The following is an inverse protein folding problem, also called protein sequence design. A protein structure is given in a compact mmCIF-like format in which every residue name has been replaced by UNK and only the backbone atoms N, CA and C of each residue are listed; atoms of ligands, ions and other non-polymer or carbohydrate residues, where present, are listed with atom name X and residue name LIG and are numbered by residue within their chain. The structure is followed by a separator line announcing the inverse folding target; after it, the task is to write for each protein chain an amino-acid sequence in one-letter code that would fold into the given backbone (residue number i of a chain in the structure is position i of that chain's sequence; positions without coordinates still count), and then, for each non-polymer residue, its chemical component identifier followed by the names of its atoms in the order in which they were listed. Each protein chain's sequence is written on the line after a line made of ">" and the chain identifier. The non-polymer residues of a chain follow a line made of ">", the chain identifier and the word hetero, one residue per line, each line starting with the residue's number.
data_IF_114541122915
#
_entry.id   IF_114541122915
#
_cell.length_a   1.000
_cell.length_b   1.000
_cell.length_c   1.000
_cell.angle_alpha   90.00
_cell.angle_beta   90.00
_cell.angle_gamma   90.00
#
_symmetry.space_group_name_H-M   'P 1'
#
loop_
_entity.id
_entity.type
_entity.pdbx_description
1 polymer ?
#
# COMPACT_ATOMS: atom_id res chain seq x y z
N UNK A 1 11.62 -18.38 -34.17
CA UNK A 1 11.05 -17.86 -33.53
C UNK A 1 10.77 -18.61 -32.14
N UNK A 2 11.27 -17.88 -30.82
CA UNK A 2 10.83 -18.27 -29.56
C UNK A 2 9.48 -18.31 -28.58
N UNK A 3 9.36 -19.22 -28.15
CA UNK A 3 7.82 -18.71 -27.60
C UNK A 3 8.21 -18.83 -26.04
N UNK A 4 8.00 -17.76 -25.18
CA UNK A 4 8.18 -17.81 -23.69
C UNK A 4 7.17 -17.79 -22.84
N UNK A 5 7.01 -18.46 -21.90
CA UNK A 5 6.26 -18.61 -21.01
C UNK A 5 6.03 -18.21 -19.63
N UNK A 6 5.78 -16.90 -19.10
CA UNK A 6 6.51 -16.40 -18.56
C UNK A 6 5.11 -16.25 -16.99
N UNK A 7 5.89 -16.32 -15.63
CA UNK A 7 5.48 -15.22 -14.60
C UNK A 7 6.04 -14.46 -13.79
N UNK A 8 6.85 -13.55 -14.79
CA UNK A 8 7.10 -12.00 -13.92
C UNK A 8 6.09 -10.96 -13.65
N UNK A 9 6.13 -11.15 -12.34
CA UNK A 9 5.57 -10.46 -11.50
C UNK A 9 5.72 -8.90 -12.14
N UNK A 10 4.48 -7.82 -11.51
CA UNK A 10 4.71 -6.61 -11.82
C UNK A 10 5.43 -5.72 -11.02
N UNK A 11 5.76 -4.81 -11.15
CA UNK A 11 6.48 -3.36 -10.69
C UNK A 11 6.70 -2.10 -11.53
N UNK A 12 6.56 -1.11 -11.08
CA UNK A 12 6.25 0.31 -11.29
C UNK A 12 7.40 -0.10 -12.79
N UNK A 13 7.72 0.27 -13.76
CA UNK A 13 7.95 0.56 -15.17
C UNK A 13 8.60 -1.06 -15.50
N UNK A 14 7.67 -2.22 -15.12
CA UNK A 14 8.93 -3.67 -15.37
C UNK A 14 8.45 -3.86 -16.61
N UNK A 15 7.65 -3.17 -17.68
CA UNK A 15 7.53 -3.28 -18.99
C UNK A 15 8.41 -3.34 -19.96
N UNK A 16 9.05 -1.86 -19.28
CA UNK A 16 10.19 -1.60 -20.57
C UNK A 16 11.38 -2.41 -20.42
N UNK A 17 11.84 -3.07 -18.80
CA UNK A 17 12.53 -3.54 -18.31
C UNK A 17 12.18 -5.45 -19.26
N UNK A 18 11.31 -5.31 -19.55
CA UNK A 18 10.96 -6.85 -20.45
C UNK A 18 11.43 -6.62 -21.74
N UNK A 19 10.96 -5.28 -22.41
CA UNK A 19 11.11 -5.04 -23.93
C UNK A 19 12.68 -4.61 -23.95
N UNK A 20 13.22 -4.34 -23.16
CA UNK A 20 15.11 -4.03 -22.70
C UNK A 20 15.51 -5.25 -23.00
N UNK A 21 15.48 -6.28 -22.31
CA UNK A 21 15.73 -7.76 -22.29
C UNK A 21 15.42 -8.57 -23.31
N UNK A 22 14.32 -8.68 -23.69
CA UNK A 22 13.93 -8.84 -24.86
C UNK A 22 14.50 -8.75 -26.19
N UNK A 23 15.22 -6.97 -26.49
CA UNK A 23 15.60 -6.44 -27.62
C UNK A 23 16.80 -7.13 -27.58
N UNK A 24 17.42 -6.92 -26.47
CA UNK A 24 19.29 -7.38 -26.03
C UNK A 24 19.16 -9.06 -26.39
N UNK A 25 18.22 -10.06 -26.44
CA UNK A 25 18.17 -11.40 -26.98
C UNK A 25 18.06 -10.81 -28.27
N UNK A 26 17.14 -10.48 -28.92
CA UNK A 26 16.96 -10.55 -30.26
C UNK A 26 18.08 -10.00 -30.80
N UNK A 27 18.82 -9.07 -30.79
CA UNK A 27 20.31 -8.45 -31.02
C UNK A 27 21.29 -9.48 -31.29
N UNK A 28 21.29 -10.39 -30.28
CA UNK A 28 22.34 -11.47 -30.36
C UNK A 28 22.41 -12.81 -30.96
N UNK A 29 20.50 -12.92 -30.94
CA UNK A 29 20.51 -14.20 -31.42
C UNK A 29 19.72 -14.20 -32.95
N UNK A 30 19.05 -13.43 -33.56
CA UNK A 30 18.19 -13.00 -34.25
C UNK A 30 17.09 -13.70 -34.37
N UNK A 31 16.44 -13.98 -33.76
CA UNK A 31 14.92 -14.65 -33.17
C UNK A 31 14.18 -13.68 -32.72
N UNK A 32 13.14 -13.95 -33.58
CA UNK A 32 11.81 -12.91 -32.93
C UNK A 32 11.15 -13.95 -31.84
N UNK A 33 10.36 -13.68 -30.71
CA UNK A 33 9.78 -13.60 -29.70
C UNK A 33 8.35 -13.24 -29.74
N UNK A 34 7.75 -14.29 -29.02
CA UNK A 34 5.73 -13.98 -28.82
C UNK A 34 6.51 -14.31 -26.77
N UNK A 35 6.16 -13.34 -25.93
CA UNK A 35 6.20 -13.40 -24.86
C UNK A 35 4.95 -13.20 -23.91
N UNK A 36 4.52 -14.70 -23.59
CA UNK A 36 3.29 -14.67 -22.83
C UNK A 36 3.15 -14.54 -20.98
N UNK A 37 2.39 -13.62 -20.39
CA UNK A 37 2.84 -13.41 -18.97
C UNK A 37 1.52 -14.08 -18.55
N UNK A 38 1.78 -14.35 -16.99
CA UNK A 38 0.70 -14.31 -15.93
C UNK A 38 -0.54 -13.50 -16.42
N UNK A 39 -1.74 -13.30 -15.97
CA UNK A 39 -2.58 -12.35 -15.24
C UNK A 39 -3.10 -13.18 -13.82
N UNK A 40 -2.46 -11.88 -12.70
CA UNK A 40 -3.65 -12.37 -11.49
C UNK A 40 -2.85 -12.00 -10.23
N UNK A 41 -3.18 -12.15 -9.16
CA UNK A 41 -2.81 -12.43 -7.61
C UNK A 41 -2.05 -13.83 -7.11
N UNK A 42 -0.90 -13.44 -6.29
CA UNK A 42 -0.55 -14.57 -5.23
C UNK A 42 0.40 -14.14 -4.42
N UNK A 43 -0.49 -14.07 -3.13
CA UNK A 43 0.36 -13.30 -1.99
C UNK A 43 0.78 -11.69 -2.35
N UNK A 44 1.74 -11.49 -1.75
CA UNK A 44 2.00 -10.13 -2.72
C UNK A 44 2.37 -9.61 -3.69
N UNK A 45 2.60 -10.92 -4.31
CA UNK A 45 2.78 -10.88 -5.97
C UNK A 45 1.59 -10.41 -6.84
N UNK A 46 1.86 -9.67 -7.73
CA UNK A 46 0.64 -9.34 -8.82
C UNK A 46 1.23 -9.39 -10.20
N UNK A 47 0.65 -9.98 -11.20
CA UNK A 47 0.86 -9.95 -12.61
C UNK A 47 -0.21 -9.83 -13.55
N UNK A 48 0.81 -9.04 -14.34
CA UNK A 48 0.21 -7.70 -14.98
C UNK A 48 -0.40 -8.26 -16.45
N UNK A 49 -0.07 -9.81 -16.76
CA UNK A 49 -0.29 -10.26 -18.15
C UNK A 49 0.84 -8.95 -19.24
N UNK A 50 0.24 -8.36 -19.89
CA UNK A 50 1.22 -7.16 -20.45
C UNK A 50 1.59 -8.29 -21.63
N UNK A 51 1.24 -9.21 -22.47
CA UNK A 51 2.15 -10.06 -22.93
C UNK A 51 1.88 -9.13 -24.54
N UNK A 52 3.26 -9.68 -25.15
CA UNK A 52 3.87 -8.79 -26.43
C UNK A 52 4.59 -9.86 -27.36
N UNK A 53 4.97 -9.39 -28.64
CA UNK A 53 5.46 -9.72 -29.51
C UNK A 53 6.38 -9.09 -30.22
N UNK A 54 7.73 -9.05 -30.51
CA UNK A 54 8.67 -8.92 -31.06
C UNK A 54 8.86 -9.30 -32.42
N UNK A 55 9.41 -8.97 -33.44
CA UNK A 55 10.00 -9.30 -34.69
C UNK A 55 11.52 -9.94 -34.94
N UNK A 56 12.34 -9.55 -35.57
CA UNK A 56 13.52 -10.21 -35.50
C UNK A 56 14.33 -8.53 -35.13
N UNK A 57 13.87 -7.45 -36.08
CA UNK A 57 14.46 -6.56 -35.41
C UNK A 57 14.21 -5.52 -34.31
N UNK A 58 13.96 -6.87 -33.32
CA UNK A 58 13.60 -5.96 -32.08
C UNK A 58 12.10 -4.94 -31.95
N UNK A 59 11.60 -5.00 -33.30
CA UNK A 59 10.24 -4.23 -33.46
C UNK A 59 8.74 -4.74 -32.45
N UNK A 60 8.12 -4.00 -31.59
CA UNK A 60 7.14 -4.31 -31.13
C UNK A 60 5.69 -4.51 -32.11
N UNK A 61 5.65 -5.70 -31.90
CA UNK A 61 4.84 -5.81 -33.52
C UNK A 61 2.96 -6.33 -32.54
N UNK A 62 2.78 -6.45 -31.33
CA UNK A 62 1.46 -6.76 -30.75
C UNK A 62 1.83 -7.14 -29.81
N UNK A 63 0.68 -5.95 -28.29
CA UNK A 63 0.79 -5.65 -27.05
C UNK A 63 -0.45 -6.02 -26.78
N UNK A 64 -0.68 -6.90 -25.52
CA UNK A 64 -1.70 -7.46 -24.83
C UNK A 64 -2.40 -5.81 -24.02
N UNK A 65 -3.45 -6.23 -23.55
CA UNK A 65 -3.80 -5.53 -22.13
C UNK A 65 -3.13 -6.00 -20.85
N UNK A 66 -3.01 -5.06 -20.11
CA UNK A 66 -2.63 -5.08 -18.38
C UNK A 66 -3.59 -5.44 -17.69
N UNK A 67 -3.65 -6.58 -16.67
CA UNK A 67 -4.29 -6.74 -16.16
C UNK A 67 -5.57 -7.30 -16.25
N UNK A 68 -6.03 -7.89 -17.32
CA UNK A 68 -7.10 -8.57 -17.81
C UNK A 68 -6.55 -10.13 -18.97
N UNK A 69 -7.10 -10.96 -18.56
CA UNK A 69 -6.85 -12.27 -19.23
C UNK A 69 -7.43 -11.87 -20.51
N UNK A 70 -6.53 -12.34 -21.60
CA UNK A 70 -6.70 -12.10 -22.88
C UNK A 70 -6.71 -13.29 -23.83
N UNK A 71 -7.10 -13.36 -24.93
CA UNK A 71 -6.62 -14.63 -25.92
C UNK A 71 -6.81 -13.53 -27.31
N UNK A 72 -5.53 -13.52 -28.24
CA UNK A 72 -5.51 -13.01 -29.44
C UNK A 72 -5.14 -14.28 -29.92
N UNK A 73 -4.62 -13.88 -31.80
CA UNK A 73 -4.42 -14.32 -32.62
C UNK A 73 -3.44 -13.69 -33.13
N UNK A 74 -1.57 -14.41 -33.44
CA UNK A 74 -0.64 -13.84 -33.85
C UNK A 74 -0.55 -14.51 -35.12
N UNK A 75 -0.72 -13.13 -36.47
CA UNK A 75 -0.37 -14.22 -37.73
C UNK A 75 1.29 -14.24 -38.31
N UNK A 76 1.69 -14.79 -38.46
CA UNK A 76 3.10 -15.42 -38.39
C UNK A 76 3.37 -16.08 -39.78
N UNK A 77 4.58 -14.80 -40.37
CA UNK A 77 4.91 -15.43 -41.57
C UNK A 77 6.37 -15.46 -41.72
N UNK A 78 7.03 -16.57 -42.64
CA UNK A 78 8.50 -16.78 -42.30
C UNK A 78 9.08 -16.22 -40.53
N UNK A 79 8.32 -17.09 -39.78
CA UNK A 79 8.47 -17.21 -38.39
C UNK A 79 8.88 -15.76 -37.90
N UNK A 80 8.46 -15.18 -38.34
CA UNK A 80 8.35 -13.36 -37.70
C UNK A 80 6.99 -13.23 -37.41
N UNK A 81 6.52 -12.80 -36.09
CA UNK A 81 4.80 -12.07 -35.58
C UNK A 81 4.77 -10.99 -37.06
N UNK A 82 3.61 -10.93 -37.92
CA UNK A 82 3.50 -9.43 -38.44
C UNK A 82 2.28 -8.10 -37.55
N UNK A 83 2.72 -7.04 -38.20
CA UNK A 83 2.94 -6.13 -37.62
C UNK A 83 1.44 -5.80 -37.23
N UNK A 84 0.69 -5.55 -35.86
CA UNK A 84 -0.12 -5.04 -35.78
C UNK A 84 -0.50 -3.62 -35.70
N UNK A 85 -1.77 -3.06 -35.18
CA UNK A 85 -2.19 -1.42 -34.64
C UNK A 85 -1.62 -1.95 -33.35
N UNK A 86 -1.12 -1.31 -32.37
CA UNK A 86 -0.78 -1.02 -30.97
C UNK A 86 -1.77 -0.74 -30.06
N UNK A 87 -2.39 -0.76 -29.02
CA UNK A 87 -3.21 -0.14 -28.57
C UNK A 87 -2.33 1.24 -27.64
N UNK A 88 -2.82 2.17 -27.16
CA UNK A 88 -1.68 3.31 -26.36
C UNK A 88 -1.35 2.69 -25.45
N UNK A 89 -0.46 3.03 -24.72
CA UNK A 89 0.42 2.92 -23.40
C UNK A 89 -0.44 3.26 -22.61
N UNK A 90 -0.91 1.98 -21.59
CA UNK A 90 -1.35 2.68 -19.79
C UNK A 90 -0.64 3.98 -19.13
N UNK A 91 -1.21 4.65 -18.73
CA UNK A 91 -0.88 5.92 -17.77
C UNK A 91 -0.26 5.01 -16.87
N UNK A 92 1.17 4.71 -16.13
CA UNK A 92 1.93 4.46 -14.70
C UNK A 92 1.12 3.97 -13.63
N UNK A 93 0.64 5.48 -13.46
CA UNK A 93 -0.23 5.55 -12.00
C UNK A 93 -1.43 4.63 -12.31
N UNK A 94 -2.01 4.62 -13.55
CA UNK A 94 -3.54 3.66 -14.09
C UNK A 94 -2.90 2.15 -13.67
N UNK A 95 -1.88 1.79 -14.28
CA UNK A 95 -1.09 0.69 -13.90
C UNK A 95 -1.00 0.08 -12.73
N UNK A 96 -0.48 1.12 -11.79
CA UNK A 96 -0.48 1.21 -10.07
C UNK A 96 -1.53 0.61 -9.51
N UNK A 97 -2.77 1.42 -9.95
CA UNK A 97 -4.29 1.54 -9.29
C UNK A 97 -4.29 0.10 -9.92
N UNK A 98 -4.66 -0.10 -10.60
CA UNK A 98 -5.04 -2.00 -11.31
C UNK A 98 -4.27 -2.82 -10.79
N UNK A 99 -3.04 -2.76 -10.39
CA UNK A 99 -2.24 -3.42 -10.00
C UNK A 99 -2.71 -3.70 -7.86
N UNK A 100 -3.00 -2.96 -7.49
CA UNK A 100 -3.92 -2.77 -6.03
C UNK A 100 -5.30 -3.24 -6.06
N UNK A 101 -5.84 -3.07 -7.05
CA UNK A 101 -7.39 -3.59 -7.00
C UNK A 101 -7.34 -5.13 -7.71
N UNK A 102 -6.04 -5.52 -8.43
CA UNK A 102 -6.61 -7.17 -8.65
C UNK A 102 -5.20 -7.50 -7.54
N UNK A 103 -5.11 -7.18 -6.66
CA UNK A 103 -4.22 -7.72 -5.93
C UNK A 103 -5.41 -8.33 -4.27
N UNK A 104 -6.17 -7.33 -4.27
CA UNK A 104 -7.35 -7.48 -3.40
C UNK A 104 -7.58 -8.19 -3.54
N UNK A 105 -8.87 -8.16 -4.91
CA UNK A 105 -9.43 -8.77 -5.71
C UNK A 105 -9.06 -10.30 -5.46
N UNK A 106 -7.63 -10.74 -5.59
CA UNK A 106 -7.45 -12.11 -6.14
C UNK A 106 -7.14 -12.25 -4.49
N UNK A 107 -6.51 -11.88 -3.87
CA UNK A 107 -6.40 -12.38 -2.57
C UNK A 107 -7.55 -12.54 -1.66
N UNK A 108 -8.55 -11.82 -1.54
CA UNK A 108 -9.47 -11.89 -1.24
C UNK A 108 -10.64 -13.53 -1.54
N UNK A 109 -10.71 -13.57 -3.04
CA UNK A 109 -11.55 -14.49 -3.56
C UNK A 109 -10.96 -16.10 -3.46
N UNK A 110 -9.65 -15.94 -3.96
CA UNK A 110 -8.82 -16.99 -3.57
C UNK A 110 -8.86 -17.34 -2.48
N UNK A 111 -8.66 -17.21 -1.54
CA UNK A 111 -8.79 -17.29 0.11
C UNK A 111 -10.40 -17.75 0.27
N UNK A 112 -10.87 -17.60 0.18
CA UNK A 112 -12.66 -17.79 -0.41
C UNK A 112 -12.99 -16.69 0.82
N UNK A 113 -13.13 -15.38 1.18
CA UNK A 113 -13.54 -14.25 1.66
C UNK A 113 -14.85 -13.97 1.18
N UNK A 114 -15.84 -14.18 1.71
CA UNK A 114 -17.26 -13.17 1.08
C UNK A 114 -17.25 -11.86 1.14
N UNK A 115 -16.16 -11.36 1.59
CA UNK A 115 -16.07 -9.59 1.38
C UNK A 115 -15.10 -9.11 2.53
N UNK A 116 -14.75 -7.82 2.39
CA UNK A 116 -13.82 -6.70 3.14
C UNK A 116 -14.05 -5.71 4.26
N UNK A 117 -13.94 -6.10 5.17
CA UNK A 117 -13.76 -4.77 6.04
C UNK A 117 -12.62 -3.91 6.28
N UNK A 118 -12.92 -2.32 6.62
CA UNK A 118 -12.07 -1.72 7.12
C UNK A 118 -12.65 -0.71 7.74
N UNK A 119 -11.36 0.48 8.72
CA UNK A 119 -11.92 1.12 9.77
C UNK A 119 -11.39 2.50 8.59
N UNK A 120 -12.70 3.09 8.40
CA UNK A 120 -12.81 4.28 8.00
C UNK A 120 -12.70 5.37 9.16
N UNK A 121 -11.23 6.13 8.73
CA UNK A 121 -10.68 7.06 10.01
C UNK A 121 -11.35 8.32 9.56
N UNK A 122 -11.29 8.64 7.70
CA UNK A 122 -11.84 10.27 7.03
C UNK A 122 -10.36 10.56 6.56
N UNK A 123 -8.99 9.94 7.25
CA UNK A 123 -7.68 9.87 6.40
C UNK A 123 -7.47 9.49 4.85
N UNK A 124 -6.74 10.25 4.57
CA UNK A 124 -6.14 9.95 2.59
C UNK A 124 -6.18 8.19 2.62
N UNK A 125 -5.50 7.59 3.75
CA UNK A 125 -4.75 6.30 3.42
C UNK A 125 -5.88 5.03 3.58
N UNK A 126 -6.74 5.42 4.55
CA UNK A 126 -8.52 4.38 5.05
C UNK A 126 -9.71 4.71 3.70
N UNK A 127 -9.14 6.15 2.85
CA UNK A 127 -9.84 6.46 2.12
C UNK A 127 -9.64 5.89 0.77
N UNK A 128 -8.30 6.16 0.05
CA UNK A 128 -7.60 4.82 -1.11
C UNK A 128 -7.74 3.66 -0.89
N UNK A 129 -7.33 3.21 -0.06
CA UNK A 129 -8.44 1.48 0.80
C UNK A 129 -9.46 1.33 0.45
N UNK A 130 -10.68 1.98 1.20
CA UNK A 130 -12.20 1.76 0.71
C UNK A 130 -12.39 1.88 -0.94
N UNK A 131 -11.63 2.95 -1.55
CA UNK A 131 -11.89 2.95 -3.31
C UNK A 131 -11.07 2.08 -3.80
N UNK A 132 -10.39 1.41 -3.41
CA UNK A 132 -9.52 0.40 -3.85
C UNK A 132 -10.46 -1.03 -3.68
N UNK A 133 -10.51 -1.19 -2.34
CA UNK A 133 -11.78 -2.36 -1.96
C UNK A 133 -12.88 -2.17 -3.14
N UNK A 134 -13.39 -1.20 -2.81
CA UNK A 134 -14.55 -1.06 -3.49
C UNK A 134 -14.36 -1.31 -5.47
N UNK A 135 -13.31 -1.09 -5.90
CA UNK A 135 -13.30 -1.04 -7.27
C UNK A 135 -12.66 -2.76 -7.76
N UNK A 136 -12.29 -3.39 -6.49
CA UNK A 136 -11.37 -4.76 -6.71
C UNK A 136 -12.78 -5.67 -6.76
N UNK A 137 -13.79 -5.26 -5.56
CA UNK A 137 -15.09 -6.21 -5.30
C UNK A 137 -16.43 -5.89 -5.32
N UNK A 138 -16.48 -4.80 -5.36
CA UNK A 138 -17.82 -4.35 -5.49
C UNK A 138 -18.36 -3.76 -3.82
N UNK A 139 -19.07 -2.62 -4.19
CA UNK A 139 -19.66 -1.74 -3.07
C UNK A 139 -20.44 -2.73 -1.70
N UNK A 140 -21.14 -3.90 -2.42
CA UNK A 140 -21.91 -4.96 -1.86
C UNK A 140 -21.28 -5.67 -0.87
N UNK A 141 -20.27 -6.09 -0.97
CA UNK A 141 -18.85 -6.90 -0.39
C UNK A 141 -18.13 -6.51 0.60
N UNK A 142 -18.19 -4.60 0.89
CA UNK A 142 -17.91 -3.84 1.64
C UNK A 142 -18.53 -3.48 2.75
N UNK A 143 -17.48 -3.31 4.35
CA UNK A 143 -18.43 -2.71 4.86
C UNK A 143 -16.85 -1.55 5.72
N UNK A 144 -17.38 -0.66 5.58
CA UNK A 144 -16.52 0.49 6.18
C UNK A 144 -17.30 0.56 7.92
N UNK A 145 -15.84 0.49 8.61
CA UNK A 145 -16.03 0.95 9.98
C UNK A 145 -15.92 2.69 10.66
N UNK A 146 -16.51 2.50 11.07
CA UNK A 146 -15.87 4.52 11.80
C UNK A 146 -15.67 3.99 13.21
N UNK A 147 -15.12 4.53 13.89
CA UNK A 147 -14.58 4.21 14.97
C UNK A 147 -14.00 5.13 15.74
N UNK A 148 -15.04 6.33 16.33
CA UNK A 148 -14.43 7.63 16.92
C UNK A 148 -14.54 7.35 18.05
N UNK A 149 -13.82 8.47 18.92
CA UNK A 149 -13.25 8.29 20.10
C UNK A 149 -13.40 9.90 20.32
N UNK A 150 -13.06 10.66 21.93
CA UNK A 150 -13.03 11.93 21.70
C UNK A 150 -12.36 13.03 21.28
N UNK A 151 -11.05 12.35 20.59
CA UNK A 151 -10.04 13.18 19.88
C UNK A 151 -10.40 12.64 18.01
N UNK A 152 -11.48 12.24 18.44
CA UNK A 152 -12.33 12.23 16.57
C UNK A 152 -12.72 13.28 16.11
N UNK A 153 -12.09 13.95 15.09
CA UNK A 153 -12.80 15.64 14.45
C UNK A 153 -13.80 15.17 13.39
N UNK A 154 -14.44 16.32 14.03
CA UNK A 154 -16.19 15.82 13.12
C UNK A 154 -16.42 15.93 11.83
N UNK A 155 -14.91 17.05 11.41
CA UNK A 155 -14.74 16.58 9.96
C UNK A 155 -14.77 15.49 9.73
N UNK A 156 -13.98 14.16 10.19
CA UNK A 156 -13.32 13.38 9.60
C UNK A 156 -14.57 12.49 9.75
N UNK A 157 -15.63 12.34 10.64
CA UNK A 157 -16.62 11.63 10.64
C UNK A 157 -17.76 12.02 9.49
N UNK A 158 -17.54 13.62 8.61
CA UNK A 158 -18.71 13.97 7.68
C UNK A 158 -17.96 13.53 6.46
N UNK A 159 -16.47 13.82 6.69
CA UNK A 159 -15.74 12.89 5.38
C UNK A 159 -15.71 11.87 5.03
N UNK A 160 -15.51 11.00 6.12
CA UNK A 160 -16.22 9.47 6.40
C UNK A 160 -18.09 9.21 5.63
N UNK A 161 -18.77 9.49 6.20
CA UNK A 161 -20.21 9.56 5.94
C UNK A 161 -20.30 10.13 4.57
N UNK A 162 -19.77 11.21 4.23
CA UNK A 162 -19.83 11.58 2.40
C UNK A 162 -19.44 10.64 1.48
N UNK A 163 -18.14 9.99 1.56
CA UNK A 163 -17.15 8.99 1.14
C UNK A 163 -17.86 7.64 0.90
N UNK A 164 -18.24 7.33 2.17
CA UNK A 164 -19.32 5.60 2.31
C UNK A 164 -20.70 6.24 0.80
N UNK A 165 -20.94 7.56 1.22
CA UNK A 165 -22.66 7.62 0.16
C UNK A 165 -22.12 7.46 -0.76
N UNK A 166 -20.75 8.49 -1.24
CA UNK A 166 -20.43 8.28 -2.60
C UNK A 166 -19.97 6.96 -3.61
N UNK A 167 -19.71 6.28 -2.45
CA UNK A 167 -19.59 4.82 -2.93
C UNK A 167 -19.99 3.96 -2.66
N UNK A 168 -21.42 4.23 -2.27
CA UNK A 168 -22.94 3.44 -1.83
C UNK A 168 -22.41 2.32 -1.16
N UNK A 169 -21.53 2.43 0.09
CA UNK A 169 -21.02 1.16 0.89
C UNK A 169 -21.77 1.75 2.03
N UNK A 170 -21.90 0.50 3.15
CA UNK A 170 -22.52 0.65 4.58
C UNK A 170 -21.34 0.93 5.18
N UNK A 171 -22.14 1.82 5.99
CA UNK A 171 -20.71 2.78 7.17
C UNK A 171 -20.84 2.55 8.29
N UNK A 172 -20.55 1.54 9.08
CA UNK A 172 -20.84 1.40 10.71
C UNK A 172 -20.49 2.19 11.01
N UNK A 173 -20.93 2.62 12.25
CA UNK A 173 -20.49 3.67 13.68
C UNK A 173 -20.36 2.72 15.04
N UNK A 174 -19.33 2.72 15.72
CA UNK A 174 -18.98 2.02 17.02
C UNK A 174 -18.06 2.92 17.61
N UNK A 175 -18.49 3.64 18.41
CA UNK A 175 -17.63 4.83 19.11
C UNK A 175 -16.88 3.68 20.12
N UNK A 176 -15.45 4.20 20.25
CA UNK A 176 -14.72 3.49 21.07
C UNK A 176 -14.06 3.68 22.42
N UNK A 177 -15.13 5.25 22.57
CA UNK A 177 -14.88 5.87 23.90
C UNK A 177 -15.21 4.95 25.09
N UNK A 178 -16.52 4.44 25.02
CA UNK A 178 -16.80 3.31 26.54
C UNK A 178 -15.53 2.31 26.77
N UNK A 179 -15.14 1.71 25.88
CA UNK A 179 -14.09 0.94 25.89
C UNK A 179 -13.22 1.62 26.53
N UNK A 180 -12.56 2.52 26.00
CA UNK A 180 -11.26 3.03 26.16
C UNK A 180 -11.36 3.98 27.71
N UNK A 181 -12.44 4.37 28.14
CA UNK A 181 -12.72 4.67 29.28
C UNK A 181 -12.71 4.10 30.22
N UNK A 182 -13.12 2.79 30.33
CA UNK A 182 -12.98 1.49 31.25
C UNK A 182 -11.77 0.82 31.35
N UNK A 183 -11.10 0.58 30.02
CA UNK A 183 -9.31 0.25 30.02
C UNK A 183 -8.51 0.95 30.98
N UNK A 184 -8.84 2.41 30.78
CA UNK A 184 -8.48 3.47 31.75
C UNK A 184 -8.33 3.41 33.18
N UNK A 185 -9.97 3.21 33.78
CA UNK A 185 -10.22 2.73 34.75
C UNK A 185 -9.27 2.27 35.64
N UNK A 186 -9.72 0.64 35.16
CA UNK A 186 -8.66 -0.42 35.43
C UNK A 186 -7.27 -0.50 35.71
N UNK A 187 -6.86 0.36 34.30
CA UNK A 187 -4.87 0.52 34.73
C UNK A 187 -4.90 1.34 35.88
N UNK A 188 -5.65 2.45 36.17
CA UNK A 188 -5.53 3.50 37.13
C UNK A 188 -5.57 2.69 38.39
N UNK A 189 -6.91 2.28 38.56
CA UNK A 189 -7.23 1.45 40.16
C UNK A 189 -6.48 -0.16 40.52
N UNK A 190 -5.81 -0.48 39.21
CA UNK A 190 -5.46 -1.72 39.61
C UNK A 190 -3.56 -2.07 39.62
N UNK A 191 -2.99 -1.13 38.34
CA UNK A 191 -1.97 -0.61 38.30
C UNK A 191 -1.34 0.66 38.84
N UNK A 192 -1.71 1.26 39.64
CA UNK A 192 -1.78 2.70 40.25
C UNK A 192 -0.66 3.93 39.13
N UNK A 193 -1.51 3.35 38.19
CA UNK A 193 -0.58 4.08 37.34
C UNK A 193 -1.20 5.63 36.27
N UNK A 194 -0.80 6.90 36.82
CA UNK A 194 -1.50 7.99 36.62
C UNK A 194 -1.48 7.90 34.67
N UNK A 195 -2.80 8.45 34.67
CA UNK A 195 -3.37 8.57 33.29
C UNK A 195 -2.57 10.09 32.43
N UNK A 196 -1.99 10.98 33.36
CA UNK A 196 -1.17 12.19 32.93
C UNK A 196 -0.21 12.05 33.14
N UNK A 197 0.67 11.19 32.66
CA UNK A 197 2.21 11.40 32.94
C UNK A 197 2.87 11.37 31.19
N UNK A 198 3.73 12.12 31.03
CA UNK A 198 4.65 11.85 29.48
C UNK A 198 4.53 10.35 29.34
N UNK A 199 4.94 9.12 30.03
CA UNK A 199 4.85 8.12 29.61
C UNK A 199 3.44 7.44 29.37
N UNK A 200 2.35 8.36 29.73
CA UNK A 200 0.89 7.67 29.18
C UNK A 200 0.28 8.05 27.83
N UNK A 201 0.79 8.92 27.76
CA UNK A 201 0.39 9.31 26.08
C UNK A 201 0.58 8.27 25.21
N UNK A 202 1.95 8.01 24.69
CA UNK A 202 2.13 6.45 24.22
C UNK A 202 1.23 5.12 24.36
N UNK A 203 1.06 5.29 25.77
CA UNK A 203 0.20 4.19 26.32
C UNK A 203 -1.34 4.11 25.96
N UNK A 204 -1.82 5.52 26.39
CA UNK A 204 -3.27 6.00 25.74
C UNK A 204 -3.57 6.04 24.07
N UNK A 205 -2.42 6.49 23.67
CA UNK A 205 -3.06 6.39 22.17
C UNK A 205 -2.78 5.15 21.64
N UNK A 206 -1.62 4.25 21.89
CA UNK A 206 -1.40 2.79 21.48
C UNK A 206 -2.76 2.08 21.61
N UNK A 207 -3.51 2.20 23.22
CA UNK A 207 -4.60 1.98 23.52
C UNK A 207 -5.99 1.87 22.84
N UNK A 208 -6.36 3.23 22.12
CA UNK A 208 -7.18 3.20 21.29
C UNK A 208 -7.09 2.59 20.02
N UNK A 209 -5.71 3.10 19.31
CA UNK A 209 -5.27 1.76 18.30
C UNK A 209 -6.04 -0.02 18.29
N UNK A 210 -5.27 -0.11 19.63
CA UNK A 210 -5.67 -1.83 19.86
C UNK A 210 -6.98 -1.74 20.26
N UNK A 211 -7.51 -1.01 20.70
CA UNK A 211 -9.76 -1.19 20.57
C UNK A 211 -10.11 -1.37 19.44
N UNK A 212 -9.21 0.03 18.36
CA UNK A 212 -10.23 -0.22 17.12
C UNK A 212 -9.79 -1.31 16.67
N UNK A 213 -8.46 -2.08 16.41
CA UNK A 213 -8.10 -3.11 15.62
C UNK A 213 -8.50 -4.70 16.75
N UNK A 214 -8.89 -4.54 17.82
CA UNK A 214 -9.56 -5.77 18.51
C UNK A 214 -11.58 -5.94 17.79
N UNK A 215 -12.09 -4.55 17.90
CA UNK A 215 -13.30 -4.41 17.10
C UNK A 215 -12.92 -5.38 15.86
N UNK A 216 -12.47 -4.43 15.08
CA UNK A 216 -12.47 -4.76 13.18
C UNK A 216 -12.06 -6.67 13.47
N UNK A 217 -11.22 -6.88 13.95
CA UNK A 217 -11.24 -8.40 14.49
C UNK A 217 -12.51 -9.71 14.81
N UNK A 218 -12.95 -9.05 15.92
CA UNK A 218 -14.75 -9.15 16.11
C UNK A 218 -14.85 -9.27 15.18
N UNK A 219 -15.61 -8.19 14.05
CA UNK A 219 -16.43 -8.39 13.71
C UNK A 219 -15.95 -8.82 12.28
N UNK A 220 -14.42 -9.20 11.91
CA UNK A 220 -14.34 -9.88 10.87
C UNK A 220 -14.20 -11.36 11.23
N UNK A 221 -14.34 -11.87 12.52
CA UNK A 221 -14.64 -13.45 12.68
C UNK A 221 -16.31 -13.68 13.08
N UNK A 222 -17.15 -12.68 13.40
CA UNK A 222 -18.60 -12.60 12.83
C UNK A 222 -18.87 -12.62 11.73
N UNK A 223 -18.31 -12.15 10.94
CA UNK A 223 -18.66 -11.80 8.81
C UNK A 223 -18.17 -12.96 8.33
N UNK A 224 -17.04 -13.29 8.66
CA UNK A 224 -16.20 -14.15 7.77
C UNK A 224 -15.39 -13.39 6.81
N UNK A 225 -15.22 -12.10 6.85
CA UNK A 225 -14.85 -11.06 6.02
C UNK A 225 -13.39 -10.77 6.23
N UNK A 226 -12.57 -10.19 5.18
CA UNK A 226 -11.31 -10.18 5.70
C UNK A 226 -10.92 -8.33 6.11
N UNK A 227 -10.05 -8.31 7.19
CA UNK A 227 -10.29 -6.71 7.34
C UNK A 227 -8.52 -6.67 6.58
N UNK A 228 -8.87 -5.28 5.80
CA UNK A 228 -8.21 -4.79 5.13
C UNK A 228 -7.56 -3.38 5.86
N UNK A 229 -6.30 -3.62 5.69
CA UNK A 229 -5.40 -2.28 6.91
C UNK A 229 -5.15 -1.59 5.69
N UNK A 230 -4.78 -0.26 6.59
CA UNK A 230 -4.91 0.97 5.47
C UNK A 230 -3.27 1.70 5.47
N UNK A 231 -2.39 1.18 6.43
CA UNK A 231 -0.43 1.54 6.26
C UNK A 231 -0.13 1.53 5.46
N UNK A 232 0.69 2.87 5.05
CA UNK A 232 1.29 3.23 3.80
C UNK A 232 2.76 2.84 3.98
N UNK A 233 3.32 2.26 2.61
CA UNK A 233 5.17 2.32 2.97
C UNK A 233 5.59 3.36 3.74
N UNK A 234 5.47 4.65 3.93
CA UNK A 234 6.13 5.41 4.50
C UNK A 234 6.27 5.63 6.29
N UNK A 235 4.88 4.78 6.21
CA UNK A 235 4.30 4.87 7.67
C UNK A 235 4.66 3.33 8.13
N UNK A 236 4.79 2.62 7.81
CA UNK A 236 5.53 0.93 8.19
C UNK A 236 7.14 0.77 8.21
N UNK A 237 7.80 1.81 6.98
CA UNK A 237 9.21 2.19 6.98
C UNK A 237 9.58 2.72 8.42
N UNK A 238 9.35 3.80 8.96
CA UNK A 238 9.48 4.49 10.19
C UNK A 238 8.82 3.62 11.45
N UNK A 239 8.30 2.74 11.39
CA UNK A 239 6.92 2.55 12.48
C UNK A 239 6.10 3.50 13.16
N UNK A 240 5.76 4.61 12.23
CA UNK A 240 4.27 5.10 12.62
C UNK A 240 3.44 4.21 12.53
N UNK A 241 2.62 3.13 13.31
CA UNK A 241 2.09 2.67 13.67
C UNK A 241 2.03 1.63 14.97
N UNK A 242 0.69 1.07 15.31
CA UNK A 242 0.90 0.36 16.22
C UNK A 242 0.31 -0.96 16.18
N UNK A 243 1.38 -2.14 16.94
CA UNK A 243 1.59 -3.05 16.89
C UNK A 243 0.39 -4.18 17.66
N UNK A 244 -0.54 -4.76 16.72
CA UNK A 244 -2.04 -5.28 17.36
C UNK A 244 -3.71 -4.42 17.33
N UNK A 245 -2.92 -2.99 16.80
CA UNK A 245 -3.63 -1.61 16.65
C UNK A 245 -4.38 -1.48 15.03
N UNK A 246 -3.68 -0.62 14.11
CA UNK A 246 -3.79 -0.23 12.95
C UNK A 246 -3.68 -1.02 12.03
N UNK A 247 -1.94 -1.93 12.21
CA UNK A 247 -1.76 -3.19 11.98
C UNK A 247 -2.40 -4.28 11.87
N UNK A 248 -3.77 -4.58 12.80
CA UNK A 248 -4.35 -6.18 12.60
C UNK A 248 -5.27 -5.70 11.80
N UNK A 249 -4.94 -6.98 11.22
CA UNK A 249 -5.82 -7.39 9.76
C UNK A 249 -5.41 -8.33 9.03
N UNK A 250 -5.94 -8.94 7.71
CA UNK A 250 -5.11 -9.84 6.87
C UNK A 250 -4.40 -9.59 5.54
N UNK A 251 -4.66 -8.02 5.08
CA UNK A 251 -4.39 -8.13 4.06
C UNK A 251 -3.34 -6.59 4.19
N UNK A 252 -2.65 -5.96 3.79
CA UNK A 252 -2.29 -4.36 3.92
C UNK A 252 -2.08 -3.46 2.41
N UNK A 253 -3.15 -3.34 2.04
CA UNK A 253 -3.65 -2.40 0.76
C UNK A 253 -2.47 -1.77 -0.28
N UNK A 254 -2.01 -0.80 0.93
CA UNK A 254 -0.93 0.27 0.25
C UNK A 254 0.53 -0.30 1.16
N UNK A 255 0.64 -1.30 1.60
CA UNK A 255 2.22 -1.81 2.10
C UNK A 255 3.21 -1.15 1.52
N UNK A 256 3.19 -1.38 0.14
CA UNK A 256 3.92 -1.28 -0.59
C UNK A 256 4.06 0.25 -1.21
N UNK A 257 3.37 1.56 -0.90
CA UNK A 257 2.70 2.53 -1.72
C UNK A 257 3.00 3.55 -1.01
N UNK A 258 3.65 4.47 -1.01
CA UNK A 258 4.36 5.80 -0.36
C UNK A 258 3.18 6.66 -0.30
N UNK A 259 3.31 7.58 0.96
CA UNK A 259 2.47 8.73 1.02
C UNK A 259 2.24 9.74 0.35
N UNK A 260 3.54 10.24 -0.84
CA UNK A 260 3.30 10.70 -1.64
C UNK A 260 2.67 10.22 -3.06
N UNK A 261 2.56 8.99 -3.19
CA UNK A 261 2.11 7.85 -4.16
C UNK A 261 0.51 7.57 -3.45
N UNK A 262 -0.11 7.68 -2.23
CA UNK A 262 -1.02 7.52 -2.11
C UNK A 262 -2.08 8.97 -2.38
N UNK A 263 -1.51 10.06 -2.23
CA UNK A 263 -2.50 11.29 -2.81
C UNK A 263 -1.82 11.45 -3.90
N UNK A 264 -1.16 10.68 -5.10
CA UNK A 264 -1.60 11.15 -6.48
C UNK A 264 -2.28 10.08 -7.19
N UNK A 265 -2.52 8.82 -6.26
CA UNK A 265 -3.64 7.90 -6.57
C UNK A 265 -4.83 8.04 -6.39
N UNK A 266 -5.12 9.28 -5.29
CA UNK A 266 -6.31 10.03 -4.79
C UNK A 266 -6.76 10.86 -6.02
N UNK A 267 -6.04 12.03 -6.51
CA UNK A 267 -6.30 12.04 -7.22
C UNK A 267 -6.42 11.43 -8.65
N UNK A 268 -5.39 10.69 -9.04
CA UNK A 268 -6.00 9.66 -10.31
C UNK A 268 -7.78 8.90 -10.17
N UNK A 269 -7.70 8.20 -8.75
CA UNK A 269 -8.60 7.87 -8.78
C UNK A 269 -10.23 8.73 -8.96
N UNK A 270 -9.80 9.84 -8.67
CA UNK A 270 -10.93 10.88 -8.92
C UNK A 270 -11.30 11.49 -10.17
N UNK A 271 -10.30 11.64 -11.02
CA UNK A 271 -9.97 11.61 -11.95
C UNK A 271 -11.16 10.40 -13.14
N UNK A 272 -11.76 9.12 -12.76
CA UNK A 272 -12.29 8.33 -13.13
C UNK A 272 -13.82 9.00 -12.97
N UNK A 273 -13.92 9.11 -11.72
CA UNK A 273 -15.57 9.02 -10.50
C UNK A 273 -15.10 9.71 -9.33
N UNK A 274 -15.20 11.26 -8.68
CA UNK A 274 -15.30 11.78 -7.99
C UNK A 274 -15.89 11.09 -6.94
N UNK A 275 -15.39 10.21 -6.14
CA UNK A 275 -15.66 9.62 -4.55
C UNK A 275 -14.66 9.86 -3.59
N UNK A 276 -13.58 9.82 -3.52
CA UNK A 276 -13.11 10.69 -2.40
C UNK A 276 -13.33 12.25 -2.17
N UNK A 277 -13.63 12.60 -1.33
CA UNK A 277 -13.94 14.38 -0.45
C UNK A 277 -12.63 14.61 -1.22
N UNK A 278 -12.56 15.83 -1.92
CA UNK A 278 -11.43 17.05 -1.91
C UNK A 278 -10.55 17.08 -0.54
N UNK A 279 -11.44 18.10 0.96
CA UNK A 279 -11.02 18.14 1.84
C UNK A 279 -9.88 17.16 2.45
N UNK A 280 -10.02 15.64 2.04
CA UNK A 280 -9.70 14.59 3.01
C UNK A 280 -7.93 14.40 2.04
N UNK A 281 -8.41 15.00 0.72
CA UNK A 281 -6.60 15.07 -0.34
C UNK A 281 -6.00 16.22 0.33
N UNK A 282 -6.51 17.33 0.69
CA UNK A 282 -5.72 18.63 1.11
C UNK A 282 -6.06 18.64 2.80
N UNK A 283 -6.27 18.22 3.68
CA UNK A 283 -5.56 17.97 4.99
C UNK A 283 -4.49 17.30 5.28
N UNK A 284 -3.95 18.08 5.99
CA UNK A 284 -2.96 17.27 6.90
C UNK A 284 -3.14 15.98 7.62
N UNK A 285 -2.08 15.46 7.27
CA UNK A 285 -2.38 13.65 8.04
C UNK A 285 -2.26 13.83 9.29
N UNK A 286 -2.59 13.36 9.93
CA UNK A 286 -2.88 13.24 11.17
C UNK A 286 -3.48 11.83 11.90
N UNK A 287 -3.10 11.25 13.13
CA UNK A 287 -3.67 9.71 13.46
C UNK A 287 -4.37 9.98 14.78
N UNK A 288 -4.74 11.13 14.59
CA UNK A 288 -6.55 12.10 15.58
C UNK A 288 -6.25 10.92 16.88
N UNK A 289 -4.87 10.46 17.59
CA UNK A 289 -4.64 9.70 18.97
C UNK A 289 -4.63 10.78 20.27
N UNK A 290 -4.42 12.19 19.70
CA UNK A 290 -4.41 13.51 20.95
C UNK A 290 -5.18 14.59 20.17
N UNK A 291 -4.91 16.03 21.20
CA UNK A 291 -5.56 16.88 20.82
C UNK A 291 -4.74 17.83 19.68
N UNK A 292 -4.78 17.86 18.92
CA UNK A 292 -4.40 19.01 17.29
C UNK A 292 -3.20 17.96 16.90
N UNK A 293 -2.77 16.87 16.95
CA UNK A 293 -1.83 15.97 16.11
C UNK A 293 -1.43 16.19 14.60
N UNK A 294 -0.57 16.00 14.76
CA UNK A 294 -0.02 16.29 13.05
C UNK A 294 1.08 14.92 12.89
N UNK A 295 0.76 14.37 11.87
CA UNK A 295 2.37 13.43 11.55
C UNK A 295 3.66 14.19 11.80
N UNK A 296 3.67 15.15 11.26
CA UNK A 296 4.96 16.40 11.06
C UNK A 296 5.53 16.82 12.18
N UNK A 297 4.60 16.36 13.73
CA UNK A 297 5.26 16.23 15.30
C UNK A 297 6.24 15.64 15.00
N UNK A 298 6.25 14.49 14.53
CA UNK A 298 7.26 13.67 14.65
C UNK A 298 7.89 12.77 13.65
N UNK A 299 7.42 13.31 12.39
CA UNK A 299 8.38 12.60 10.94
C UNK A 299 8.68 14.37 10.01
N UNK A 300 9.63 14.21 9.60
CA UNK A 300 10.07 15.10 8.23
C UNK A 300 8.69 15.19 7.72
N UNK A 301 8.29 16.25 6.68
CA UNK A 301 7.39 16.24 5.38
C UNK A 301 7.82 14.61 4.53
N UNK A 302 6.70 14.53 4.10
CA UNK A 302 6.43 13.07 3.49
C UNK A 302 7.28 13.02 1.97
N UNK A 303 7.62 14.23 1.71
CA UNK A 303 7.95 14.14 0.15
C UNK A 303 9.62 14.08 0.33
N UNK A 304 9.78 14.49 2.11
CA UNK A 304 11.58 13.95 2.50
C UNK A 304 11.53 12.68 2.61
N UNK A 305 10.74 12.31 3.38
CA UNK A 305 10.59 10.85 4.23
C UNK A 305 10.46 9.78 2.85
N UNK A 306 10.01 10.07 1.65
CA UNK A 306 9.89 9.10 1.26
C UNK A 306 10.67 9.15 0.08
N UNK A 307 11.82 10.16 -0.10
CA UNK A 307 12.98 10.34 -1.21
C UNK A 307 13.73 9.34 -0.53
N UNK A 308 13.99 9.94 0.81
CA UNK A 308 14.68 9.17 1.99
C UNK A 308 14.86 7.55 2.06
N UNK A 309 13.52 7.10 2.25
CA UNK A 309 13.11 5.55 2.18
C UNK A 309 13.39 5.40 0.74
N UNK A 310 13.54 5.88 -0.42
CA UNK A 310 13.45 5.37 -1.89
C UNK A 310 15.03 5.19 -2.02
N UNK A 311 16.10 5.96 -1.52
CA UNK A 311 17.25 6.29 -1.71
C UNK A 311 17.92 5.07 -0.92
N UNK A 312 17.77 5.14 0.41
CA UNK A 312 18.45 4.06 1.50
C UNK A 312 17.64 2.33 0.92
N UNK A 313 16.47 2.24 0.95
CA UNK A 313 15.73 0.91 0.57
C UNK A 313 15.61 0.75 -0.66
N UNK A 314 15.09 1.28 -1.84
CA UNK A 314 14.55 1.16 -2.91
C UNK A 314 16.20 1.01 -3.76
N UNK A 315 17.21 1.76 -3.43
CA UNK A 315 18.56 2.35 -4.42
C UNK A 315 19.66 1.71 -3.60
N UNK A 316 19.85 1.20 -2.45
CA UNK A 316 20.53 1.08 -1.36
C UNK A 316 21.80 2.43 -1.07
N UNK A 317 21.51 3.33 -1.45
CA UNK A 317 22.65 4.39 -1.08
C UNK A 317 23.25 4.19 0.62
N UNK A 318 23.93 4.57 0.27
CA UNK A 318 24.56 4.71 2.14
C UNK A 318 24.43 6.63 2.79
N UNK A 319 24.30 6.26 3.93
CA UNK A 319 23.70 7.34 4.50
C UNK A 319 24.46 8.74 3.50
N UNK A 320 25.90 8.64 3.81
CA UNK A 320 27.02 9.90 2.84
C UNK A 320 26.08 10.06 1.67
N UNK A 321 25.93 9.23 0.85
CA UNK A 321 25.35 9.34 -0.56
C UNK A 321 24.22 9.98 -0.70
N UNK A 322 23.18 9.85 0.41
CA UNK A 322 22.11 10.37 0.55
C UNK A 322 22.11 11.87 1.25
N UNK A 323 23.07 12.58 1.70
CA UNK A 323 23.25 13.57 2.54
C UNK A 323 23.92 14.31 1.21
N UNK A 324 24.77 13.41 0.36
CA UNK A 324 25.26 14.06 -1.05
C UNK A 324 24.42 14.75 -2.70
N UNK A 325 23.18 14.08 -1.62
CA UNK A 325 21.59 14.27 -2.50
C UNK A 325 21.26 15.70 -2.14
N UNK A 326 21.67 16.70 -1.05
CA UNK A 326 21.53 17.63 -0.41
C UNK A 326 20.50 17.44 0.21
N UNK A 327 19.75 16.09 0.66
CA UNK A 327 18.99 15.97 2.14
C UNK A 327 19.63 16.49 3.46
N UNK A 328 18.75 16.73 4.32
CA UNK A 328 19.33 17.26 5.64
C UNK A 328 19.72 15.86 6.29
N UNK A 329 21.05 16.65 6.86
CA UNK A 329 21.64 15.49 7.83
C UNK A 329 21.27 14.82 8.61
N UNK A 330 20.33 15.34 9.60
CA UNK A 330 19.55 15.47 11.14
C UNK A 330 18.47 14.04 10.79
N UNK A 331 18.03 14.92 9.20
CA UNK A 331 16.39 13.92 8.65
C UNK A 331 17.14 12.46 8.17
N UNK A 332 17.92 12.26 7.31
CA UNK A 332 18.61 11.18 6.92
C UNK A 332 18.89 10.34 8.30
N UNK A 333 19.87 10.62 9.31
CA UNK A 333 20.01 10.11 10.40
C UNK A 333 18.71 9.52 11.78
N UNK A 334 17.79 10.82 11.34
CA UNK A 334 16.61 10.00 11.87
C UNK A 334 15.97 8.82 10.83
N UNK A 335 15.58 9.37 9.94
CA UNK A 335 14.86 8.51 9.49
C UNK A 335 15.69 7.00 9.39
N UNK A 336 16.90 7.05 8.81
CA UNK A 336 17.48 5.60 9.34
C UNK A 336 17.52 4.94 10.16
N UNK A 337 17.64 5.42 11.33
CA UNK A 337 17.64 5.03 12.37
C UNK A 337 16.28 4.78 12.86
N UNK A 338 14.80 4.96 12.29
CA UNK A 338 13.43 4.61 12.92
C UNK A 338 13.34 3.40 11.88
N UNK A 339 13.68 3.42 10.42
CA UNK A 339 13.68 2.06 9.44
C UNK A 339 14.26 1.34 10.21
N UNK A 340 15.24 1.35 11.19
CA UNK A 340 16.17 -0.31 11.78
C UNK A 340 15.35 -0.50 13.24
N UNK A 341 15.25 0.39 13.73
CA UNK A 341 14.79 0.38 15.13
C UNK A 341 13.37 -0.12 15.37
N UNK A 342 12.51 -0.14 13.96
CA UNK A 342 10.98 -0.75 13.60
C UNK A 342 10.97 -1.67 12.63
N UNK A 343 11.79 -2.58 12.36
CA UNK A 343 11.97 -4.02 11.71
C UNK A 343 11.20 -4.62 12.66
N UNK A 344 10.86 -4.85 13.97
CA UNK A 344 10.23 -6.12 14.51
C UNK A 344 8.37 -5.56 14.59
N UNK A 345 8.27 -4.94 14.13
CA UNK A 345 6.85 -4.20 13.96
C UNK A 345 6.54 -4.72 12.25
N UNK A 346 7.53 -4.45 11.61
CA UNK A 346 6.55 -4.53 9.87
C UNK A 346 7.29 -6.30 10.14
N UNK A 347 8.20 -7.01 10.85
CA UNK A 347 7.63 -8.59 10.49
C UNK A 347 6.39 -9.18 11.30
N UNK A 348 5.73 -8.27 11.68
CA UNK A 348 4.30 -8.92 12.20
C UNK A 348 3.15 -7.97 11.25
N UNK A 349 3.63 -7.00 10.10
CA UNK A 349 2.64 -6.70 9.34
C UNK A 349 2.21 -7.92 8.15
N UNK A 350 0.86 -8.09 8.07
CA UNK A 350 0.00 -8.43 7.01
C UNK A 350 0.65 -8.18 5.93
N UNK A 351 0.76 -9.34 4.64
CA UNK A 351 0.91 -9.07 3.25
C UNK A 351 0.48 -8.08 2.72
N UNK A 352 0.86 -7.71 2.00
CA UNK A 352 0.35 -6.69 0.80
C UNK A 352 1.09 -6.44 -0.37
N UNK A 353 0.01 -5.44 -1.53
CA UNK A 353 0.45 -5.61 -2.93
C UNK A 353 2.09 -5.31 -3.04
N UNK A 354 2.86 -6.00 -3.58
CA UNK A 354 4.17 -5.66 -4.12
C UNK A 354 4.17 -4.94 -5.42
N UNK A 355 4.76 -3.48 -5.36
CA UNK A 355 4.78 -2.88 -6.68
C UNK A 355 5.82 -1.93 -6.85
N UNK A 356 7.22 -2.21 -5.80
CA UNK A 356 8.17 -1.34 -5.98
C UNK A 356 9.16 -2.75 -6.32
N UNK A 357 10.63 -2.24 -6.27
CA UNK A 357 11.49 -3.48 -6.45
C UNK A 357 11.94 -3.81 -5.11
N UNK A 358 12.27 -2.96 -3.98
CA UNK A 358 12.27 -3.30 -2.63
C UNK A 358 11.01 -2.81 -1.64
N UNK A 359 10.42 -4.13 -1.18
CA UNK A 359 9.56 -3.90 -0.50
C UNK A 359 10.01 -4.22 0.93
N UNK A 360 9.33 -3.98 1.77
CA UNK A 360 9.05 -4.42 3.51
C UNK A 360 8.51 -5.85 3.92
N UNK A 361 8.76 -6.56 3.13
CA UNK A 361 7.88 -7.94 3.29
C UNK A 361 8.96 -9.33 2.88
N UNK A 362 9.26 -9.05 1.26
CA UNK A 362 9.94 -10.23 0.76
C UNK A 362 11.57 -9.92 0.57
N UNK A 363 11.91 -9.00 0.14
CA UNK A 363 12.82 -8.37 -0.31
C UNK A 363 13.73 -7.73 0.23
N UNK A 364 13.25 -7.02 1.79
CA UNK A 364 14.61 -5.76 2.43
C UNK A 364 13.58 -6.38 3.88
N UNK A 365 15.01 -6.96 4.52
CA UNK A 365 15.02 -6.94 5.55
C UNK A 365 15.96 -6.40 6.61
N UNK A 366 15.56 -6.24 8.09
CA UNK A 366 17.47 -5.52 8.93
C UNK A 366 17.13 -6.42 9.66
N UNK A 367 18.56 -7.11 10.71
CA UNK A 367 18.53 -7.55 11.71
C UNK A 367 17.54 -6.79 13.06
N UNK A 368 16.63 -7.37 13.42
CA UNK A 368 15.65 -7.50 14.53
C UNK A 368 16.87 -6.40 16.21
N UNK A 369 17.94 -7.85 16.24
CA UNK A 369 18.73 -7.62 17.14
C UNK A 369 20.09 -6.88 17.15
N UNK A 370 19.53 -6.14 16.66
CA UNK A 370 21.01 -5.25 15.93
C UNK A 370 21.89 -4.17 17.02
N UNK A 371 22.72 -4.76 17.50
CA UNK A 371 23.43 -2.91 18.00
C UNK A 371 24.04 -2.18 17.86
N UNK A 372 24.19 -2.74 16.13
CA UNK A 372 25.29 -1.82 15.40
C UNK A 372 24.79 -0.77 15.00
N UNK A 373 25.63 0.75 15.26
CA UNK A 373 24.81 1.90 15.30
C UNK A 373 25.78 2.65 14.04
N UNK A 374 25.06 3.23 13.16
CA UNK A 374 25.58 3.64 11.62
C UNK A 374 26.41 4.86 11.92
N UNK A 375 26.02 5.62 13.10
CA UNK A 375 26.95 7.22 13.50
C UNK A 375 27.32 6.70 15.08
N UNK A 376 28.75 6.88 15.29
CA UNK A 376 29.29 6.84 16.92
C UNK A 376 28.70 8.48 17.04
N UNK A 377 27.50 8.26 18.21
CA UNK A 377 26.74 8.93 19.19
C UNK A 377 28.39 9.95 20.09
#
# INVERSE_FOLDING_TARGET
>A
MLLVLSASPYRINKQASRYQITRQFIEQTGISIIHTNLVGGQDELVFDGASFAMNRQGELTHQLGEFVEAIELIDIHNNQPIKTELAAPQLPIASIYQALCLGVKDYTRKNGFPGALLGLSGGVDSALTLAIAVDALGADKIKAVMMPSQYTASISLKDANEMAELLGVELLECSIQPLFDQFLLNIESDFQIPSDSTASNTMTENLQARIRGTLLMALSNHSGSIVLTTGNKSEIAVGYCTLYGDMAGGFAVLKDVSKTLVYALCEYRNQISRVIPERIIQRAPSAELRPNQTDQDSLPPYEILDAIIEAYVGNNYSPEEIIALNYNEADVQKVIHLIHRNEYKRRQSPPGVRITHCDFGTTWHYPITSSYKIWST
#
